data_IF_920804940597
#
_entry.id   IF_920804940597
#
_cell.length_a   1.000
_cell.length_b   1.000
_cell.length_c   1.000
_cell.angle_alpha   90.00
_cell.angle_beta   90.00
_cell.angle_gamma   90.00
#
_symmetry.space_group_name_H-M   'P 1'
#
loop_
_entity.id
_entity.type
_entity.pdbx_description
1 polymer ?
#
# COMPACT_ATOMS: atom_id res chain seq x y z
N UNK A 1 -1.51 11.79 15.26
CA UNK A 1 -1.90 11.47 13.92
C UNK A 1 -0.51 10.35 13.91
N UNK A 2 -1.14 8.88 14.00
CA UNK A 2 -0.19 7.92 13.61
C UNK A 2 0.47 7.58 12.51
N UNK A 3 1.78 7.54 12.06
CA UNK A 3 2.14 7.18 10.86
C UNK A 3 2.60 5.76 10.91
N UNK A 4 3.06 5.14 9.64
CA UNK A 4 3.17 3.71 9.79
C UNK A 4 3.62 3.01 10.63
N UNK A 5 3.19 1.80 11.44
CA UNK A 5 4.59 1.38 12.54
C UNK A 5 4.08 0.31 12.55
N UNK A 6 3.96 -0.86 13.59
CA UNK A 6 4.33 -1.90 13.78
C UNK A 6 2.41 -1.98 14.06
N UNK A 7 2.03 -1.66 14.61
CA UNK A 7 0.54 -1.32 14.89
C UNK A 7 -0.41 -1.26 13.71
N UNK A 8 -0.22 -0.54 13.16
CA UNK A 8 -0.81 -0.46 11.64
C UNK A 8 -0.86 -1.87 11.30
N UNK A 9 0.53 -2.08 10.78
CA UNK A 9 0.77 -3.85 10.17
C UNK A 9 -0.21 -5.05 11.12
N UNK A 10 -0.22 -4.50 12.61
CA UNK A 10 -1.01 -5.68 13.44
C UNK A 10 -2.30 -5.37 13.06
N UNK A 11 -3.11 -4.19 12.50
CA UNK A 11 -4.02 -3.63 12.34
C UNK A 11 -4.70 -4.98 10.90
N UNK A 12 -3.76 -4.59 10.07
CA UNK A 12 -3.53 -5.11 8.73
C UNK A 12 -4.30 -6.21 8.75
N UNK A 13 -3.10 -7.27 9.37
CA UNK A 13 -3.28 -8.76 9.35
C UNK A 13 -4.37 -8.74 9.79
N UNK A 14 -4.84 -8.11 11.57
CA UNK A 14 -6.67 -8.49 12.30
C UNK A 14 -7.39 -8.49 11.69
N UNK A 15 -7.82 -7.60 10.73
CA UNK A 15 -8.75 -7.18 9.92
C UNK A 15 -8.56 -8.51 8.70
N UNK A 16 -7.29 -8.60 8.41
CA UNK A 16 -7.39 -9.40 7.20
C UNK A 16 -7.82 -10.67 7.45
N UNK A 17 -7.38 -11.27 8.44
CA UNK A 17 -7.96 -12.72 8.90
C UNK A 17 -9.29 -12.69 9.35
N UNK A 18 -10.37 -11.51 9.54
CA UNK A 18 -11.45 -11.63 9.67
C UNK A 18 -12.27 -12.29 8.53
N UNK A 19 -11.93 -12.09 6.96
CA UNK A 19 -12.31 -12.56 6.17
C UNK A 19 -11.14 -13.15 5.14
N UNK A 20 -10.15 -13.24 5.38
CA UNK A 20 -8.97 -14.02 4.25
C UNK A 20 -8.54 -15.30 5.45
N UNK A 21 -7.87 -16.15 4.60
CA UNK A 21 -7.52 -17.49 5.39
C UNK A 21 -5.83 -17.17 5.52
N UNK A 22 -4.96 -17.78 6.62
CA UNK A 22 -4.00 -17.51 6.77
C UNK A 22 -3.00 -17.64 5.61
N UNK A 23 -3.46 -18.81 5.32
CA UNK A 23 -2.48 -19.33 3.78
C UNK A 23 -2.87 -18.01 2.92
N UNK A 24 -3.75 -17.01 3.41
CA UNK A 24 -3.51 -16.16 1.75
C UNK A 24 -2.91 -14.85 2.29
N UNK A 25 -2.77 -14.85 3.31
CA UNK A 25 -1.38 -13.54 4.33
C UNK A 25 -0.30 -14.22 4.77
N UNK A 26 0.05 -15.40 4.88
CA UNK A 26 1.25 -15.81 5.12
C UNK A 26 2.21 -17.19 4.00
N UNK A 27 3.48 -16.96 4.53
CA UNK A 27 3.97 -18.12 3.69
C UNK A 27 3.82 -19.14 4.82
N UNK A 28 4.28 -20.95 4.44
CA UNK A 28 3.80 -21.46 5.23
C UNK A 28 5.47 -22.82 4.81
N UNK A 29 6.37 -22.27 6.03
CA UNK A 29 7.69 -22.91 5.94
C UNK A 29 7.02 -24.96 6.01
N UNK A 30 7.98 -25.63 5.87
CA UNK A 30 7.96 -27.04 6.24
C UNK A 30 8.15 -27.16 7.55
N UNK A 31 8.27 -26.38 8.52
CA UNK A 31 7.85 -26.87 9.94
C UNK A 31 6.13 -26.12 10.70
N UNK A 32 5.52 -25.58 9.55
CA UNK A 32 3.92 -25.38 9.41
C UNK A 32 3.72 -23.94 10.39
N UNK A 33 5.39 -23.11 9.93
CA UNK A 33 5.24 -21.94 10.90
C UNK A 33 4.71 -20.52 9.50
N UNK A 34 3.57 -19.65 10.05
CA UNK A 34 3.17 -18.90 8.92
C UNK A 34 4.10 -17.14 9.24
N UNK A 35 4.42 -17.23 8.02
CA UNK A 35 5.59 -15.74 7.53
C UNK A 35 4.63 -14.98 7.12
N UNK A 36 4.95 -14.08 7.40
CA UNK A 36 4.68 -12.82 6.53
C UNK A 36 6.19 -12.67 5.31
N UNK A 37 6.86 -12.63 5.60
CA UNK A 37 8.07 -12.97 4.72
C UNK A 37 8.76 -14.40 4.89
N UNK A 38 9.69 -15.07 3.95
CA UNK A 38 10.57 -15.78 3.90
C UNK A 38 11.75 -15.17 4.87
N UNK A 39 12.24 -16.00 6.16
CA UNK A 39 13.72 -15.62 6.36
C UNK A 39 14.61 -15.65 5.68
N UNK A 40 15.64 -14.42 5.87
CA UNK A 40 17.02 -14.08 5.00
C UNK A 40 17.92 -15.81 4.64
N UNK A 41 17.90 -16.79 5.97
CA UNK A 41 18.78 -18.05 6.07
C UNK A 41 17.68 -18.39 5.40
N UNK A 42 16.57 -18.86 5.13
CA UNK A 42 15.51 -19.96 5.15
C UNK A 42 16.07 -20.31 3.96
N UNK A 43 16.66 -22.11 3.96
CA UNK A 43 17.22 -23.01 3.10
C UNK A 43 15.79 -24.36 2.38
N UNK A 44 14.69 -24.06 2.86
CA UNK A 44 13.79 -24.95 2.57
C UNK A 44 12.87 -24.36 0.86
N UNK A 45 12.00 -25.41 0.42
CA UNK A 45 11.23 -24.87 -0.59
C UNK A 45 10.25 -23.73 0.03
N UNK A 46 10.47 -22.87 -1.09
CA UNK A 46 9.92 -21.67 -1.09
C UNK A 46 7.89 -21.38 -1.99
N UNK A 47 7.67 -20.87 -1.85
CA UNK A 47 6.17 -20.87 -2.54
C UNK A 47 6.38 -19.37 -2.56
N UNK A 48 4.74 -18.72 -3.20
CA UNK A 48 4.72 -17.66 -4.09
C UNK A 48 3.39 -17.08 -3.09
N UNK A 49 3.29 -15.99 -2.58
CA UNK A 49 2.32 -16.00 -2.59
C UNK A 49 1.91 -14.45 -2.71
N UNK A 50 0.67 -14.27 -3.47
CA UNK A 50 0.29 -13.26 -4.37
C UNK A 50 -0.62 -12.81 -3.80
N UNK A 51 -1.94 -13.58 -3.32
CA UNK A 51 -3.07 -13.11 -2.73
C UNK A 51 -2.99 -11.92 -1.66
N UNK A 52 -1.69 -12.06 -1.24
CA UNK A 52 -1.55 -11.26 -0.22
C UNK A 52 -1.55 -9.43 -0.41
N UNK A 53 -1.30 -8.83 -2.07
CA UNK A 53 -0.20 -7.71 -2.41
C UNK A 53 -1.68 -7.14 -2.60
N UNK A 54 -3.25 -7.86 -2.95
CA UNK A 54 -4.33 -7.13 -3.10
C UNK A 54 -4.92 -6.41 -1.95
N UNK A 55 -4.74 -7.24 -0.91
CA UNK A 55 -5.41 -7.09 0.56
C UNK A 55 -4.36 -6.24 0.99
N UNK A 56 -3.09 -5.83 0.82
CA UNK A 56 -2.41 -4.64 1.30
C UNK A 56 -2.56 -3.21 0.85
N UNK A 57 -2.44 -3.70 -0.61
CA UNK A 57 -2.67 -2.87 -1.56
C UNK A 57 -4.20 -1.66 -0.73
N UNK A 58 -4.94 -2.15 -1.04
CA UNK A 58 -6.59 -2.02 -0.30
C UNK A 58 -6.36 -1.42 1.19
N UNK A 59 -5.53 -1.80 1.76
CA UNK A 59 -5.54 -1.05 3.22
C UNK A 59 -4.62 -0.30 3.09
N UNK A 60 -3.59 -0.36 2.57
CA UNK A 60 -2.57 1.16 2.27
C UNK A 60 -3.30 2.43 1.45
N UNK A 61 -4.22 1.99 0.62
CA UNK A 61 -4.92 3.10 -0.30
C UNK A 61 -5.50 3.67 0.96
N UNK A 62 -6.38 2.73 1.75
CA UNK A 62 -7.62 3.42 2.71
C UNK A 62 -7.00 4.32 3.91
N UNK A 63 -5.37 3.35 4.43
CA UNK A 63 -4.74 4.70 5.61
C UNK A 63 -4.54 5.61 5.12
N UNK A 64 -3.61 5.57 4.33
CA UNK A 64 -3.62 6.95 3.28
C UNK A 64 -4.49 7.80 3.02
N UNK A 65 -5.68 7.46 2.40
CA UNK A 65 -6.87 8.32 1.77
C UNK A 65 -7.24 8.65 4.04
N UNK A 66 -7.22 8.02 4.59
CA UNK A 66 -7.29 8.69 5.92
C UNK A 66 -6.35 9.32 6.45
N UNK A 67 -5.41 9.06 6.62
CA UNK A 67 -4.15 10.05 6.54
C UNK A 67 -4.25 11.65 6.19
N UNK A 68 -4.59 11.55 4.92
CA UNK A 68 -4.67 12.87 3.82
C UNK A 68 -5.59 13.28 4.29
N UNK A 69 -7.17 12.98 4.60
CA UNK A 69 -8.68 13.68 5.11
C UNK A 69 -7.90 14.23 6.44
N UNK A 70 -7.32 13.86 7.19
CA UNK A 70 -7.00 14.68 8.60
C UNK A 70 -6.34 15.97 8.53
N UNK A 71 -4.87 16.13 7.19
CA UNK A 71 -4.39 17.10 6.68
C UNK A 71 -4.89 18.03 6.02
N UNK A 72 -6.08 17.86 5.60
CA UNK A 72 -7.45 19.16 4.41
C UNK A 72 -8.61 18.92 4.88
N UNK A 73 -9.13 18.18 6.22
CA UNK A 73 -10.21 18.52 6.68
C UNK A 73 -10.44 20.35 6.94
N UNK A 74 -9.60 20.64 7.80
CA UNK A 74 -10.13 22.12 8.14
C UNK A 74 -9.81 23.25 6.58
N UNK A 75 -9.66 22.43 5.53
CA UNK A 75 -9.33 23.76 4.13
C UNK A 75 -10.56 23.47 3.56
N UNK A 76 -11.76 22.43 4.19
CA UNK A 76 -12.59 21.91 3.32
C UNK A 76 -12.40 21.20 2.44
N UNK A 77 -10.84 20.73 2.16
CA UNK A 77 -10.80 19.63 0.86
C UNK A 77 -11.64 18.12 1.31
N UNK A 78 -11.11 17.21 0.19
CA UNK A 78 -11.28 15.96 0.31
C UNK A 78 -10.11 15.22 0.05
N UNK A 79 -10.07 13.89 0.50
CA UNK A 79 -9.16 12.59 0.26
C UNK A 79 -10.12 12.03 -0.67
N UNK A 80 -9.77 11.58 -1.64
CA UNK A 80 -10.66 10.52 -2.48
C UNK A 80 -9.80 9.68 -2.85
N UNK A 81 -10.48 8.28 -2.08
CA UNK A 81 -9.75 7.27 -3.00
C UNK A 81 -10.26 6.84 -4.10
N UNK A 82 -9.39 6.08 -5.08
CA UNK A 82 -9.94 5.57 -6.53
C UNK A 82 -10.54 6.28 -7.47
N UNK A 83 -9.95 7.64 -7.39
CA UNK A 83 -10.53 9.04 -8.24
C UNK A 83 -10.32 8.65 -9.59
N UNK A 84 -11.21 9.39 -10.59
CA UNK A 84 -11.47 8.80 -12.30
C UNK A 84 -11.13 10.40 -12.88
N UNK A 85 -10.81 10.09 -13.86
CA UNK A 85 -10.56 11.35 -14.44
C UNK A 85 -10.27 11.02 -15.86
N UNK A 86 -10.89 11.02 -16.77
CA UNK A 86 -10.57 10.44 -18.36
C UNK A 86 -9.50 11.43 -18.93
N UNK A 87 -10.09 12.77 -18.56
CA UNK A 87 -8.98 13.71 -19.61
C UNK A 87 -7.57 13.73 -18.72
N UNK A 88 -7.33 13.41 -18.05
CA UNK A 88 -6.15 13.11 -17.74
C UNK A 88 -5.54 12.04 -17.28
N UNK A 89 -6.29 10.95 -17.96
CA UNK A 89 -5.82 9.51 -18.33
C UNK A 89 -6.20 9.10 -17.02
N UNK A 90 -6.65 9.31 -15.78
CA UNK A 90 -7.29 8.27 -14.54
C UNK A 90 -8.37 7.37 -15.20
N UNK A 91 -8.13 6.64 -15.70
CA UNK A 91 -9.63 5.33 -16.43
C UNK A 91 -9.75 4.91 -15.44
N UNK A 92 -10.97 3.75 -16.00
CA UNK A 92 -12.03 2.94 -15.06
C UNK A 92 -10.99 1.64 -14.59
N UNK A 93 -10.11 1.22 -15.09
CA UNK A 93 -9.15 0.19 -15.14
C UNK A 93 -7.71 0.92 -14.50
N UNK A 94 -7.57 2.21 -14.42
CA UNK A 94 -6.24 2.48 -13.44
C UNK A 94 -6.87 4.22 -13.23
N UNK A 95 -7.49 3.85 -12.23
CA UNK A 95 -7.79 5.27 -11.24
C UNK A 95 -6.79 5.71 -10.26
N UNK A 96 -7.03 6.81 -10.08
CA UNK A 96 -5.64 7.36 -8.83
C UNK A 96 -6.14 6.61 -8.06
N UNK A 97 -4.63 6.35 -6.85
CA UNK A 97 -4.76 5.63 -5.87
C UNK A 97 -5.54 6.19 -4.76
N UNK A 98 -5.03 7.38 -4.44
CA UNK A 98 -5.55 8.70 -3.89
C UNK A 98 -5.86 9.90 -4.65
N UNK A 99 -6.83 11.30 -4.57
CA UNK A 99 -6.19 12.21 -4.56
C UNK A 99 -6.79 13.32 -3.52
N UNK A 100 -6.05 14.51 -3.74
CA UNK A 100 -6.88 15.64 -2.67
C UNK A 100 -7.77 16.92 -3.93
N UNK A 101 -8.93 16.75 -3.37
CA UNK A 101 -9.92 17.16 -4.05
C UNK A 101 -10.46 18.46 -3.63
N UNK A 102 -11.60 19.26 -4.26
CA UNK A 102 -12.38 20.11 -4.38
C UNK A 102 -13.88 19.49 -3.49
N UNK A 103 -14.01 18.33 -4.01
CA UNK A 103 -15.38 17.70 -3.93
C UNK A 103 -15.18 16.03 -3.32
N UNK A 104 -15.82 15.12 -3.25
CA UNK A 104 -15.72 14.00 -3.00
C UNK A 104 -16.08 13.14 -3.71
N UNK A 105 -16.72 13.58 -4.93
CA UNK A 105 -16.90 12.73 -6.27
C UNK A 105 -15.77 11.24 -6.46
N UNK A 106 -16.29 10.33 -6.64
CA UNK A 106 -15.33 9.29 -7.64
C UNK A 106 -14.66 9.92 -8.98
N UNK A 107 -15.91 10.61 -9.92
CA UNK A 107 -15.68 10.95 -11.04
C UNK A 107 -15.61 12.35 -10.72
N UNK A 108 -13.81 12.73 -11.67
CA UNK A 108 -13.40 14.17 -11.06
C UNK A 108 -13.49 14.70 -12.45
N UNK A 109 -13.20 16.41 -12.31
CA UNK A 109 -13.20 17.21 -13.30
C UNK A 109 -11.47 17.88 -12.90
N UNK A 110 -10.76 17.90 -13.62
CA UNK A 110 -8.90 18.37 -13.64
C UNK A 110 -9.32 19.54 -12.71
N UNK A 111 -10.06 20.79 -13.26
CA UNK A 111 -9.79 22.03 -12.16
C UNK A 111 -10.38 21.10 -10.31
N UNK A 112 -10.80 20.55 -10.06
CA UNK A 112 -11.02 19.88 -8.93
C UNK A 112 -9.59 18.84 -8.00
N UNK A 113 -8.93 18.59 -8.78
CA UNK A 113 -7.53 17.70 -8.37
C UNK A 113 -6.67 18.83 -7.85
N UNK A 114 -6.16 18.62 -6.98
CA UNK A 114 -5.52 19.69 -5.99
C UNK A 114 -3.85 18.90 -6.15
N UNK A 115 -3.88 17.52 -6.06
CA UNK A 115 -2.86 16.43 -5.81
C UNK A 115 -3.45 14.94 -6.05
N UNK A 116 -2.79 13.92 -6.56
CA UNK A 116 -2.65 12.97 -6.84
C UNK A 116 -1.49 12.28 -6.30
N UNK A 117 -1.88 10.67 -5.52
CA UNK A 117 -0.95 10.21 -5.18
C UNK A 117 -0.83 8.45 -5.14
N UNK A 118 0.21 8.37 -5.28
CA UNK A 118 0.06 7.03 -6.01
C UNK A 118 0.83 5.85 -4.75
N UNK A 119 0.32 5.21 -4.03
CA UNK A 119 1.01 4.43 -2.73
C UNK A 119 1.05 3.30 -3.54
N UNK A 120 2.40 2.99 -2.77
CA UNK A 120 3.32 1.94 -2.87
C UNK A 120 3.81 1.49 -1.77
N UNK A 121 3.00 1.23 -0.65
CA UNK A 121 3.46 0.55 0.51
C UNK A 121 3.49 -0.77 0.35
N UNK A 122 4.02 -1.64 1.58
CA UNK A 122 3.62 -2.96 1.87
C UNK A 122 4.64 -3.34 3.25
N UNK A 123 4.19 -4.38 3.70
CA UNK A 123 4.37 -4.72 4.81
C UNK A 123 6.07 -4.58 5.14
N UNK A 124 6.47 -4.10 6.17
CA UNK A 124 7.88 -3.74 6.39
C UNK A 124 8.30 -4.99 7.53
N UNK A 125 7.51 -5.48 8.89
CA UNK A 125 8.11 -6.04 9.73
C UNK A 125 8.31 -7.80 9.46
N UNK A 126 8.22 -8.43 9.53
CA UNK A 126 8.32 -10.17 9.24
C UNK A 126 7.91 -10.20 10.65
N UNK A 127 6.73 -10.87 10.69
CA UNK A 127 5.27 -11.33 11.33
C UNK A 127 5.36 -12.84 11.50
N UNK A 128 5.55 -13.55 12.59
CA UNK A 128 5.20 -14.91 13.02
C UNK A 128 3.44 -14.62 13.03
N UNK A 129 2.81 -15.59 12.40
CA UNK A 129 1.27 -15.95 12.94
C UNK A 129 1.41 -17.19 13.87
N UNK A 130 0.97 -17.32 14.84
CA UNK A 130 0.49 -18.57 15.83
C UNK A 130 -0.64 -18.61 16.02
N UNK A 131 -1.08 -19.79 15.04
CA UNK A 131 -2.75 -20.28 15.17
C UNK A 131 -2.83 -20.62 16.25
N UNK A 132 -2.97 -20.03 17.24
CA UNK A 132 -3.61 -20.88 19.26
C UNK A 132 -4.96 -20.46 19.08
N UNK A 133 -5.67 -21.23 19.49
CA UNK A 133 -7.21 -21.81 19.00
C UNK A 133 -8.08 -20.10 19.71
N UNK A 134 -7.48 -19.79 21.13
CA UNK A 134 -8.13 -18.81 21.85
C UNK A 134 -7.78 -17.33 21.14
N UNK A 135 -6.44 -17.22 20.74
CA UNK A 135 -5.72 -15.95 20.57
C UNK A 135 -5.12 -15.83 19.42
N UNK A 136 -5.69 -14.41 17.90
CA UNK A 136 -4.59 -14.07 17.71
C UNK A 136 -3.37 -13.46 17.97
N UNK A 137 -2.06 -14.23 17.97
CA UNK A 137 -0.99 -14.19 18.50
C UNK A 137 0.20 -13.42 16.98
N UNK A 138 0.29 -12.49 16.53
CA UNK A 138 1.45 -11.32 15.81
C UNK A 138 2.71 -11.40 16.68
N UNK A 139 3.50 -12.21 15.94
CA UNK A 139 4.97 -12.25 16.63
C UNK A 139 5.98 -11.51 15.75
N UNK A 140 6.31 -9.89 15.75
CA UNK A 140 7.40 -9.69 15.15
C UNK A 140 8.44 -10.14 14.96
N UNK A 141 9.10 -10.65 14.08
CA UNK A 141 10.84 -11.73 13.96
C UNK A 141 11.35 -10.75 13.79
N UNK A 142 11.56 -9.53 12.85
CA UNK A 142 12.83 -8.92 13.24
C UNK A 142 11.35 -7.25 11.57
N UNK A 143 12.67 -7.09 11.10
CA UNK A 143 12.54 -6.14 10.08
C UNK A 143 12.84 -6.30 8.53
N UNK A 144 13.02 -5.54 7.76
CA UNK A 144 13.08 -5.79 5.96
C UNK A 144 14.65 -6.62 6.14
N UNK A 145 16.05 -5.73 7.49
CA UNK A 145 17.18 -6.66 7.45
C UNK A 145 16.78 -8.24 7.88
N UNK A 146 15.82 -8.83 8.36
CA UNK A 146 16.17 -9.88 8.57
C UNK A 146 15.29 -11.04 7.79
N UNK A 147 14.47 -10.58 6.20
CA UNK A 147 13.52 -11.36 5.42
C UNK A 147 14.04 -11.12 4.33
N UNK A 148 13.81 -12.27 3.26
CA UNK A 148 13.96 -11.94 1.98
C UNK A 148 12.76 -10.81 1.01
N UNK A 149 11.70 -10.39 1.57
CA UNK A 149 11.10 -9.81 1.31
C UNK A 149 11.38 -7.83 0.74
N UNK A 150 11.14 -7.55 -0.08
CA UNK A 150 11.93 -6.20 -0.38
C UNK A 150 10.49 -5.23 -0.17
N UNK A 151 10.55 -3.99 0.73
CA UNK A 151 9.67 -3.11 0.82
C UNK A 151 9.46 -2.28 0.05
N UNK A 152 8.23 -1.72 -0.12
CA UNK A 152 7.66 -1.03 -1.16
C UNK A 152 8.47 0.07 -2.25
N UNK A 153 9.48 1.49 -1.27
CA UNK A 153 10.27 1.93 -2.02
C UNK A 153 11.20 0.96 -3.05
N UNK A 154 12.10 0.29 -2.34
CA UNK A 154 12.87 -0.64 -2.47
C UNK A 154 12.95 -2.18 -4.31
N UNK A 155 11.56 -1.82 -4.29
CA UNK A 155 10.92 -2.70 -4.97
C UNK A 155 11.31 -1.75 -5.90
N UNK A 156 11.76 -2.06 -7.56
CA UNK A 156 11.85 -1.44 -8.86
C UNK A 156 11.02 -1.82 -9.38
N UNK A 157 10.14 -2.43 -9.99
CA UNK A 157 8.92 -2.70 -10.74
C UNK A 157 7.42 -1.78 -10.04
N UNK A 158 7.98 -1.76 -8.75
CA UNK A 158 6.30 -1.17 -7.81
C UNK A 158 6.74 0.66 -8.10
N UNK A 159 8.15 0.66 -8.32
CA UNK A 159 8.63 2.49 -8.64
C UNK A 159 8.40 2.57 -10.16
N UNK A 160 8.73 1.78 -11.00
CA UNK A 160 9.07 1.98 -11.98
C UNK A 160 6.98 1.85 -13.10
N UNK A 161 6.49 1.21 -12.46
CA UNK A 161 4.90 1.72 -12.26
C UNK A 161 4.30 2.85 -12.30
N UNK A 162 4.73 2.92 -11.07
CA UNK A 162 4.21 4.59 -10.80
C UNK A 162 4.75 5.77 -11.21
N UNK A 163 6.32 5.47 -11.95
CA UNK A 163 6.66 6.19 -12.71
C UNK A 163 6.19 6.26 -14.29
N UNK A 164 5.68 4.99 -14.42
CA UNK A 164 4.78 5.49 -15.63
C UNK A 164 3.68 5.66 -15.62
N UNK A 165 2.70 5.20 -14.83
CA UNK A 165 1.40 6.03 -14.49
C UNK A 165 1.76 7.40 -14.54
N UNK A 166 2.47 7.67 -13.69
CA UNK A 166 2.63 9.82 -13.79
C UNK A 166 3.00 10.06 -14.88
N UNK A 167 4.09 9.64 -15.95
CA UNK A 167 4.00 10.07 -16.74
C UNK A 167 2.91 10.07 -18.14
N UNK A 168 1.98 8.72 -17.97
CA UNK A 168 0.93 8.58 -18.77
C UNK A 168 -0.36 10.40 -18.42
N UNK A 169 -0.03 10.13 -17.35
CA UNK A 169 -1.06 11.49 -16.74
C UNK A 169 -0.47 12.69 -17.20
N UNK A 170 0.97 13.13 -17.25
CA UNK A 170 1.58 14.15 -17.15
C UNK A 170 1.27 14.28 -18.83
N UNK A 171 1.42 13.56 -19.79
CA UNK A 171 1.68 13.74 -21.21
C UNK A 171 -0.11 13.25 -21.78
N UNK A 172 -1.07 13.19 -21.10
CA UNK A 172 -2.27 13.00 -21.80
C UNK A 172 -3.15 14.52 -21.84
N UNK A 173 -2.38 15.39 -20.57
CA UNK A 173 -3.30 16.87 -20.92
C UNK A 173 -2.91 17.66 -20.72
N UNK A 174 -3.08 19.30 -20.80
CA UNK A 174 -2.06 20.18 -20.39
C UNK A 174 -2.85 20.56 -18.77
N UNK A 175 -3.91 20.26 -19.34
CA UNK A 175 -4.86 20.16 -17.55
C UNK A 175 -4.01 19.75 -16.58
N UNK A 176 -3.50 18.55 -16.71
CA UNK A 176 -2.73 17.50 -15.75
C UNK A 176 -1.27 18.24 -15.22
N UNK A 177 -0.91 19.32 -16.23
CA UNK A 177 0.95 19.69 -15.94
C UNK A 177 1.29 20.78 -14.73
N UNK A 178 0.07 20.77 -14.33
CA UNK A 178 -0.21 21.57 -13.01
C UNK A 178 0.41 21.10 -11.63
N UNK A 179 -0.68 19.79 -11.94
CA UNK A 179 -1.15 18.72 -10.62
C UNK A 179 -0.13 18.04 -10.29
N UNK A 180 0.34 17.95 -9.37
CA UNK A 180 1.64 17.42 -8.13
C UNK A 180 1.31 15.45 -8.36
N UNK A 181 2.17 15.25 -8.27
CA UNK A 181 1.91 13.53 -8.26
C UNK A 181 2.87 13.64 -7.43
N UNK A 182 2.25 12.58 -6.33
CA UNK A 182 3.26 12.01 -5.54
C UNK A 182 3.29 10.65 -5.57
N UNK A 183 4.66 10.17 -4.72
CA UNK A 183 4.67 8.46 -4.53
C UNK A 183 4.83 8.43 -3.00
N UNK A 184 3.34 7.75 -2.64
CA UNK A 184 3.98 8.02 -1.17
C UNK A 184 4.29 5.93 -0.92
N UNK A 185 5.52 6.16 -0.16
CA UNK A 185 5.94 4.52 0.37
C UNK A 185 6.56 4.33 1.78
N UNK A 186 6.46 3.12 2.66
CA UNK A 186 6.66 3.24 3.92
C UNK A 186 8.15 2.50 4.31
N UNK A 187 8.89 2.49 3.40
CA UNK A 187 10.30 1.77 3.63
C UNK A 187 11.46 2.97 3.93
N UNK A 188 12.32 2.57 5.07
CA UNK A 188 13.20 3.24 5.06
C UNK A 188 14.49 3.38 4.28
N UNK A 189 14.45 4.75 3.66
CA UNK A 189 15.70 4.79 2.82
C UNK A 189 17.12 4.37 3.42
N UNK A 190 17.66 3.51 2.85
CA UNK A 190 18.97 2.92 3.30
C UNK A 190 20.44 3.79 3.21
N UNK A 191 20.45 4.50 3.86
CA UNK A 191 21.94 4.68 3.78
C UNK A 191 22.68 3.82 3.38
N UNK A 192 23.23 3.92 2.05
CA UNK A 192 24.55 2.88 1.38
C UNK A 192 25.54 3.66 2.15
#
# INVERSE_FOLDING_TARGET
>A
MELWNKNVEKRFFTKSLEYATPEQLFYITNENKYLAYWPKNYLGKKSTLQSRNSLIGNFTEKWTTDLIQRIVEDEGLFAVQGAKCSEIALLNNSPADVIISKNKNIEQEPENILAIFEVKMSIVWNWEFKNNKSDMNLICMGDYNTHQGNPGLLRSDSMLKAIGKSINIRVSSLKASTIPIIIIGNTPITNT
#
